data_IF_708044731268
#
_entry.id   IF_708044731268
#
_cell.length_a   1.000
_cell.length_b   1.000
_cell.length_c   1.000
_cell.angle_alpha   90.00
_cell.angle_beta   90.00
_cell.angle_gamma   90.00
#
_symmetry.space_group_name_H-M   'P 1'
#
loop_
_entity.id
_entity.type
_entity.pdbx_description
1 polymer ?
#
# COMPACT_ATOMS: atom_id res chain seq x y z
N UNK A 1 -11.69 20.37 12.95
CA UNK A 1 -11.09 21.24 14.27
C UNK A 1 -11.22 19.85 15.34
N UNK A 2 -12.62 19.56 15.83
CA UNK A 2 -13.14 18.51 16.75
C UNK A 2 -12.44 17.19 16.51
N UNK A 3 -12.33 16.55 15.30
CA UNK A 3 -11.67 15.42 15.59
C UNK A 3 -10.11 14.97 15.53
N UNK A 4 -9.25 16.33 15.65
CA UNK A 4 -8.06 16.06 15.56
C UNK A 4 -8.22 16.50 17.49
N UNK A 5 -8.81 16.99 18.18
CA UNK A 5 -9.09 16.99 19.33
C UNK A 5 -9.77 15.88 20.11
N UNK A 6 -10.50 15.29 19.89
CA UNK A 6 -10.95 13.99 20.12
C UNK A 6 -9.98 12.36 19.96
N UNK A 7 -8.87 12.71 18.69
CA UNK A 7 -7.79 12.12 18.71
C UNK A 7 -6.95 11.98 20.08
N UNK A 8 -6.87 13.46 20.37
CA UNK A 8 -5.15 13.91 21.09
C UNK A 8 -5.47 13.52 22.27
N UNK A 9 -7.18 13.71 22.73
CA UNK A 9 -7.65 13.38 24.11
C UNK A 9 -7.77 11.45 24.40
N UNK A 10 -7.86 10.82 23.25
CA UNK A 10 -7.74 9.50 23.67
C UNK A 10 -6.57 9.31 23.53
N UNK A 11 -5.33 9.38 22.44
CA UNK A 11 -3.44 9.24 22.47
C UNK A 11 -3.15 9.38 23.92
N UNK A 12 -3.62 10.78 24.63
CA UNK A 12 -3.06 10.86 25.97
C UNK A 12 -3.72 9.99 27.32
N UNK A 13 -4.88 9.49 26.98
CA UNK A 13 -5.85 8.79 27.77
C UNK A 13 -4.87 7.41 27.53
N UNK A 14 -4.85 6.74 26.64
CA UNK A 14 -3.85 5.89 26.51
C UNK A 14 -2.49 5.81 27.02
N UNK A 15 -1.79 6.73 26.85
CA UNK A 15 -0.57 7.05 27.22
C UNK A 15 -0.48 6.81 29.00
N UNK A 16 -1.40 7.82 29.57
CA UNK A 16 -1.37 8.36 31.00
C UNK A 16 -1.86 6.15 31.50
N UNK A 17 -2.71 5.96 30.93
CA UNK A 17 -2.54 4.27 30.97
C UNK A 17 -1.77 3.34 31.30
N UNK A 18 -0.87 3.45 30.20
CA UNK A 18 -0.17 2.58 30.17
C UNK A 18 1.13 2.97 30.65
N UNK A 19 1.39 4.72 31.08
CA UNK A 19 2.44 4.81 31.94
C UNK A 19 2.13 4.37 33.34
N UNK A 20 1.41 4.51 33.70
CA UNK A 20 0.32 4.38 35.01
C UNK A 20 0.91 2.46 35.50
N UNK A 21 0.31 2.32 34.25
CA UNK A 21 0.26 0.07 34.42
C UNK A 21 1.83 0.02 34.41
N UNK A 22 3.14 0.71 33.53
CA UNK A 22 4.36 0.30 33.76
C UNK A 22 5.58 0.80 35.12
N UNK A 23 4.44 1.96 36.03
CA UNK A 23 4.68 2.35 36.80
C UNK A 23 4.03 1.04 38.58
N UNK A 24 3.51 0.77 38.10
CA UNK A 24 2.97 -0.50 38.91
C UNK A 24 3.29 -1.72 39.06
N UNK A 25 3.56 -2.12 37.46
CA UNK A 25 4.20 -3.40 37.08
C UNK A 25 5.51 -3.28 36.97
N UNK A 26 6.30 -2.09 37.44
CA UNK A 26 7.67 -1.61 37.02
C UNK A 26 7.98 -2.80 37.98
N UNK A 27 9.35 -3.47 37.81
CA UNK A 27 10.49 -4.30 38.21
C UNK A 27 10.39 -3.94 40.20
N UNK A 28 10.39 -4.35 40.85
CA UNK A 28 10.27 -4.14 42.24
C UNK A 28 8.71 -4.02 42.96
N UNK A 29 7.77 -3.77 42.27
CA UNK A 29 6.43 -4.06 42.82
C UNK A 29 5.77 -5.29 43.68
N UNK A 30 6.34 -6.36 42.91
CA UNK A 30 6.11 -7.66 43.37
C UNK A 30 6.81 -7.72 44.85
N UNK A 31 8.64 -7.90 44.19
CA UNK A 31 9.25 -7.37 45.39
C UNK A 31 9.37 -6.78 46.80
N UNK A 32 8.29 -5.85 46.57
CA UNK A 32 7.77 -4.78 47.95
C UNK A 32 6.40 -5.46 48.64
N UNK A 33 5.79 -6.15 47.50
CA UNK A 33 4.62 -6.99 48.42
C UNK A 33 4.92 -8.53 48.87
N UNK A 34 6.35 -8.65 48.38
CA UNK A 34 6.79 -9.94 49.33
C UNK A 34 7.72 -9.16 50.04
N UNK A 35 8.19 -7.92 50.29
CA UNK A 35 8.82 -7.49 51.59
C UNK A 35 7.88 -7.39 52.75
N UNK A 36 6.70 -7.04 52.17
CA UNK A 36 5.42 -6.38 53.51
C UNK A 36 4.61 -8.05 53.85
N UNK A 37 4.70 -8.44 52.89
CA UNK A 37 3.77 -9.90 53.39
C UNK A 37 4.99 -10.62 54.13
N UNK A 38 6.42 -10.64 54.26
CA UNK A 38 7.55 -10.73 55.54
C UNK A 38 7.51 -10.44 56.17
N UNK A 39 6.96 -8.90 56.16
CA UNK A 39 6.58 -8.20 57.46
C UNK A 39 5.93 -8.12 58.32
N UNK A 40 4.95 -8.57 57.77
CA UNK A 40 3.63 -8.89 58.42
C UNK A 40 3.82 -10.58 58.64
N UNK A 41 4.35 -11.24 58.44
CA UNK A 41 4.24 -12.21 58.85
C UNK A 41 4.91 -12.66 59.99
N UNK A 42 5.81 -11.75 60.23
CA UNK A 42 6.99 -11.75 61.36
C UNK A 42 5.97 -11.02 62.99
N UNK A 43 4.73 -10.50 62.50
CA UNK A 43 4.40 -10.07 63.49
C UNK A 43 3.88 -11.09 64.06
N UNK A 44 3.00 -11.78 65.26
CA UNK A 44 2.38 -12.72 65.68
C UNK A 44 1.13 -12.69 65.71
N UNK A 45 0.41 -13.40 64.91
CA UNK A 45 -1.34 -13.47 64.74
C UNK A 45 -1.80 -12.38 65.90
N UNK A 46 -1.54 -12.76 67.35
CA UNK A 46 -2.30 -12.92 68.33
C UNK A 46 -2.28 -11.34 69.05
N UNK A 47 -1.96 -10.35 67.97
CA UNK A 47 -2.13 -8.79 68.63
C UNK A 47 -2.34 -7.86 67.69
N UNK A 48 -2.83 -8.42 66.79
CA UNK A 48 -3.31 -7.60 65.30
C UNK A 48 -4.71 -7.69 65.68
N UNK A 49 -5.52 -6.49 66.34
CA UNK A 49 -6.90 -5.83 66.62
C UNK A 49 -7.49 -5.60 65.08
N UNK A 50 -7.69 -6.44 64.05
CA UNK A 50 -8.24 -5.97 62.90
C UNK A 50 -9.61 -5.24 62.95
N UNK A 51 -9.58 -4.03 63.25
CA UNK A 51 -10.82 -3.16 63.70
C UNK A 51 -11.57 -3.09 62.46
N UNK A 52 -12.19 -3.84 61.50
CA UNK A 52 -13.30 -3.60 60.16
C UNK A 52 -14.01 -2.79 61.33
N UNK A 53 -14.22 -1.57 60.31
CA UNK A 53 -15.08 -0.75 60.13
C UNK A 53 -16.24 -1.06 59.83
N UNK A 54 -17.00 -1.91 59.20
CA UNK A 54 -17.97 -2.83 58.76
C UNK A 54 -18.69 -3.76 59.78
N UNK A 55 -19.92 -3.37 60.18
CA UNK A 55 -20.20 -4.26 61.55
C UNK A 55 -20.02 -5.35 60.86
N UNK A 56 -20.43 -6.74 61.23
CA UNK A 56 -20.55 -8.24 60.89
C UNK A 56 -22.52 -8.67 61.19
N UNK A 57 -22.79 -7.84 60.13
CA UNK A 57 -24.15 -7.80 59.39
C UNK A 57 -23.91 -8.62 58.03
N UNK A 58 -24.43 -10.02 58.37
CA UNK A 58 -24.67 -10.96 57.37
C UNK A 58 -25.18 -10.30 56.27
N UNK A 59 -25.02 -10.11 54.72
CA UNK A 59 -25.19 -9.20 54.06
C UNK A 59 -26.28 -9.57 53.82
N UNK A 60 -27.18 -8.51 53.51
CA UNK A 60 -28.72 -8.36 53.33
C UNK A 60 -28.68 -8.83 51.68
N UNK A 61 -28.89 -10.19 52.09
CA UNK A 61 -29.23 -10.79 50.32
C UNK A 61 -30.76 -10.48 50.50
N UNK A 62 -31.29 -9.67 50.19
CA UNK A 62 -32.97 -9.09 50.00
C UNK A 62 -32.69 -9.71 48.18
N UNK A 63 -33.85 -9.60 47.94
CA UNK A 63 -34.52 -9.71 46.09
C UNK A 63 -33.61 -8.79 45.52
N UNK A 64 -33.59 -7.43 45.98
CA UNK A 64 -32.87 -6.19 45.80
C UNK A 64 -31.27 -6.35 45.31
N UNK A 65 -30.65 -6.74 46.41
CA UNK A 65 -29.24 -7.29 46.28
C UNK A 65 -28.96 -7.72 45.20
N UNK A 66 -29.96 -8.53 44.46
CA UNK A 66 -29.54 -9.58 43.52
C UNK A 66 -28.93 -8.88 41.93
N UNK A 67 -28.35 -9.21 41.41
CA UNK A 67 -28.49 -8.65 40.15
C UNK A 67 -29.18 -9.35 39.21
N UNK A 68 -29.84 -7.81 38.43
CA UNK A 68 -30.82 -8.05 37.97
C UNK A 68 -30.20 -7.93 36.05
N UNK A 69 -29.88 -8.90 35.42
CA UNK A 69 -29.48 -8.60 34.28
C UNK A 69 -30.18 -7.65 33.03
N UNK A 70 -29.33 -6.55 32.98
CA UNK A 70 -30.70 -5.88 31.85
C UNK A 70 -31.44 -6.40 30.69
N UNK A 71 -32.18 -6.51 30.02
CA UNK A 71 -33.09 -6.44 29.38
C UNK A 71 -32.60 -6.49 28.17
N UNK A 72 -32.62 -7.94 27.19
CA UNK A 72 -32.09 -7.75 26.05
C UNK A 72 -32.34 -6.83 25.33
N UNK A 73 -31.01 -5.81 24.86
CA UNK A 73 -31.50 -5.07 23.57
C UNK A 73 -32.15 -5.36 22.35
N UNK A 74 -33.12 -4.32 22.28
CA UNK A 74 -33.58 -4.50 20.77
C UNK A 74 -33.13 -4.91 19.55
N UNK A 75 -33.63 -5.72 18.45
CA UNK A 75 -32.61 -6.23 17.09
C UNK A 75 -32.24 -4.88 16.72
N UNK A 76 -31.57 -4.44 15.98
CA UNK A 76 -31.37 -3.27 15.22
C UNK A 76 -32.20 -2.79 14.11
N UNK A 77 -32.80 -1.96 14.13
CA UNK A 77 -33.62 -1.83 12.84
C UNK A 77 -33.22 -2.27 11.23
N UNK A 78 -33.61 -2.83 10.36
CA UNK A 78 -33.21 -3.09 9.31
C UNK A 78 -33.36 -2.08 8.53
N UNK A 79 -32.35 -1.19 8.84
CA UNK A 79 -32.17 -0.05 7.51
C UNK A 79 -32.17 -0.96 5.86
N UNK A 80 -32.68 -0.46 5.23
CA UNK A 80 -32.23 -0.73 4.02
C UNK A 80 -31.17 -0.21 3.32
N UNK A 81 -30.29 -0.71 2.46
CA UNK A 81 -29.18 -0.23 2.05
C UNK A 81 -29.26 0.44 0.74
N UNK A 82 -29.46 1.66 1.07
CA UNK A 82 -29.45 2.82 -0.54
C UNK A 82 -27.83 2.89 -1.25
N UNK A 83 -28.38 1.88 -2.85
CA UNK A 83 -27.14 1.93 -3.49
C UNK A 83 -26.81 3.37 -4.32
N UNK A 84 -25.69 3.61 -3.56
CA UNK A 84 -25.45 5.50 -4.22
C UNK A 84 -26.05 5.34 -5.33
N UNK A 85 -26.47 6.24 -5.91
CA UNK A 85 -26.53 6.41 -7.85
C UNK A 85 -25.25 6.89 -8.24
N UNK A 86 -25.08 5.95 -9.47
CA UNK A 86 -23.54 5.92 -10.00
C UNK A 86 -23.61 7.48 -10.54
N UNK A 87 -22.72 8.30 -10.25
CA UNK A 87 -21.94 9.25 -10.96
C UNK A 87 -21.52 9.46 -12.29
N UNK A 88 -22.15 9.61 -13.78
CA UNK A 88 -22.12 9.25 -14.58
C UNK A 88 -20.54 9.85 -15.26
N UNK A 89 -20.35 11.21 -14.54
CA UNK A 89 -19.45 11.55 -14.64
C UNK A 89 -17.96 10.78 -13.96
N UNK A 90 -18.05 10.12 -12.79
CA UNK A 90 -17.37 9.40 -12.28
C UNK A 90 -16.46 7.84 -13.41
N UNK A 91 -17.47 7.46 -14.13
CA UNK A 91 -17.31 6.37 -14.64
C UNK A 91 -16.63 7.04 -15.70
N UNK A 92 -17.27 8.14 -16.69
CA UNK A 92 -16.23 8.95 -18.05
C UNK A 92 -15.04 8.85 -17.37
N UNK A 93 -15.15 9.58 -16.10
CA UNK A 93 -13.29 10.00 -15.60
C UNK A 93 -12.93 9.07 -15.80
N UNK A 94 -13.16 7.57 -14.89
CA UNK A 94 -12.89 6.23 -15.02
C UNK A 94 -11.98 5.70 -16.24
N UNK A 95 -13.26 6.01 -17.37
CA UNK A 95 -13.02 5.22 -18.72
C UNK A 95 -12.16 6.15 -19.63
N UNK A 96 -11.67 7.82 -19.32
CA UNK A 96 -10.58 8.08 -20.27
C UNK A 96 -9.45 8.23 -19.37
N UNK A 97 -9.26 8.01 -18.74
CA UNK A 97 -7.70 7.76 -16.95
C UNK A 97 -7.17 5.99 -18.13
N UNK A 98 -8.47 4.87 -17.97
CA UNK A 98 -7.80 4.00 -18.18
C UNK A 98 -7.68 3.87 -19.63
N UNK A 99 -8.35 4.72 -21.01
CA UNK A 99 -7.57 4.74 -22.15
C UNK A 99 -6.49 5.31 -22.16
N UNK A 100 -6.31 6.42 -21.35
CA UNK A 100 -5.26 6.92 -21.49
C UNK A 100 -3.59 6.08 -20.77
N UNK A 101 -3.94 5.95 -20.19
CA UNK A 101 -2.77 4.58 -19.32
C UNK A 101 -2.71 3.59 -20.42
N UNK A 102 -3.94 3.32 -20.87
CA UNK A 102 -3.50 1.93 -21.94
C UNK A 102 -2.80 2.66 -23.35
N UNK A 103 -3.12 3.51 -23.71
CA UNK A 103 -2.35 4.51 -24.61
C UNK A 103 -0.90 4.74 -23.97
N UNK A 104 -0.74 5.24 -23.26
CA UNK A 104 0.90 5.61 -22.63
C UNK A 104 1.85 4.15 -22.47
N UNK A 105 1.04 3.12 -21.98
CA UNK A 105 1.88 1.90 -21.74
C UNK A 105 2.61 1.49 -22.79
N UNK A 106 3.53 1.20 -22.76
CA UNK A 106 4.21 0.61 -23.84
C UNK A 106 4.50 -1.02 -23.90
N UNK A 107 4.10 -1.91 -24.10
CA UNK A 107 3.77 -2.74 -24.55
C UNK A 107 5.11 -4.14 -25.21
N UNK A 108 5.59 -4.94 -25.21
CA UNK A 108 6.17 -5.28 -26.70
C UNK A 108 5.68 -5.33 -27.84
N UNK A 109 4.50 -5.76 -27.47
CA UNK A 109 3.55 -6.18 -29.09
C UNK A 109 3.55 -4.63 -29.65
N UNK A 110 3.28 -3.66 -28.94
CA UNK A 110 3.27 -2.25 -29.67
C UNK A 110 4.51 -2.02 -29.95
N UNK A 111 5.54 -2.53 -29.47
CA UNK A 111 7.24 -1.96 -29.83
C UNK A 111 7.37 -2.76 -31.56
N UNK A 112 6.43 -4.05 -31.11
CA UNK A 112 6.67 -4.72 -32.56
C UNK A 112 5.90 -4.35 -33.75
N UNK A 113 4.46 -3.74 -33.34
CA UNK A 113 3.97 -3.23 -34.37
C UNK A 113 4.17 -2.01 -34.25
N UNK A 114 4.93 -0.97 -33.93
CA UNK A 114 5.57 0.03 -34.75
C UNK A 114 7.00 0.07 -34.76
N UNK A 115 7.65 -0.91 -35.11
CA UNK A 115 8.49 -1.57 -35.57
C UNK A 115 8.52 -1.63 -36.65
N UNK A 116 7.59 -2.59 -36.88
CA UNK A 116 6.67 -3.69 -38.59
C UNK A 116 6.75 -2.18 -39.28
N UNK A 117 5.61 -1.13 -38.91
CA UNK A 117 5.13 0.15 -39.73
C UNK A 117 6.30 1.02 -39.59
N UNK A 118 7.83 0.90 -39.12
CA UNK A 118 8.31 1.71 -39.67
C UNK A 118 9.58 1.06 -40.30
N UNK A 119 9.62 0.06 -40.65
CA UNK A 119 10.15 -0.77 -41.60
C UNK A 119 9.75 -0.76 -42.54
N UNK A 120 8.72 -0.80 -43.05
CA UNK A 120 7.66 -1.00 -44.26
C UNK A 120 8.39 -2.26 -45.51
N UNK A 121 8.68 -3.21 -44.59
CA UNK A 121 9.83 -3.92 -45.82
C UNK A 121 11.20 -3.70 -46.20
N UNK A 122 11.68 -2.65 -45.54
CA UNK A 122 12.89 -2.41 -45.42
C UNK A 122 13.56 -3.43 -44.59
N UNK A 123 14.94 -3.87 -44.88
CA UNK A 123 15.63 -4.45 -44.21
C UNK A 123 16.31 -3.82 -43.21
N UNK A 124 16.52 -2.45 -43.34
CA UNK A 124 17.57 -2.32 -42.26
C UNK A 124 16.78 -0.68 -41.98
N UNK A 125 16.47 -0.36 -40.76
CA UNK A 125 16.41 1.56 -40.13
C UNK A 125 17.26 2.31 -39.56
N UNK A 126 17.79 3.51 -39.60
CA UNK A 126 18.55 3.75 -38.74
C UNK A 126 17.13 5.02 -37.50
N UNK A 127 17.47 5.08 -36.48
CA UNK A 127 16.97 6.13 -36.06
C UNK A 127 16.41 7.22 -36.74
N UNK A 128 16.95 8.39 -37.73
CA UNK A 128 16.63 9.30 -37.87
C UNK A 128 16.06 8.99 -38.84
N UNK A 129 15.76 8.05 -39.35
CA UNK A 129 14.60 8.04 -40.69
C UNK A 129 13.13 7.27 -39.77
N UNK A 130 12.73 7.31 -38.42
CA UNK A 130 11.77 6.88 -37.86
C UNK A 130 10.79 7.99 -37.81
N UNK A 131 9.65 8.05 -38.27
CA UNK A 131 8.69 8.97 -38.64
C UNK A 131 7.74 8.91 -36.89
N UNK A 132 7.53 10.04 -35.87
CA UNK A 132 6.72 10.18 -35.27
C UNK A 132 5.44 10.93 -35.74
N UNK A 133 4.31 9.74 -36.03
CA UNK A 133 3.06 10.64 -36.39
C UNK A 133 2.01 10.51 -35.30
N UNK A 134 1.82 10.15 -34.06
CA UNK A 134 1.58 10.09 -32.83
C UNK A 134 1.95 10.01 -31.27
N UNK A 135 1.14 10.13 -30.60
CA UNK A 135 2.01 9.89 -29.27
C UNK A 135 2.63 8.41 -28.40
N UNK A 136 1.45 7.57 -28.76
CA UNK A 136 1.80 6.17 -28.70
C UNK A 136 3.26 5.73 -29.77
N UNK A 137 3.61 6.69 -30.40
CA UNK A 137 5.43 6.37 -31.50
C UNK A 137 6.06 7.10 -30.82
N UNK A 138 5.73 8.09 -30.25
CA UNK A 138 6.83 8.52 -29.54
C UNK A 138 7.12 7.92 -27.98
N UNK A 139 6.40 7.83 -27.49
CA UNK A 139 6.56 6.20 -26.53
C UNK A 139 7.71 4.69 -26.78
N UNK A 140 7.05 4.25 -28.26
CA UNK A 140 7.55 3.42 -28.74
C UNK A 140 8.94 3.69 -29.21
N UNK A 141 9.42 4.95 -30.05
CA UNK A 141 10.88 5.33 -30.27
C UNK A 141 11.77 5.29 -28.78
N UNK A 142 11.24 5.97 -28.13
CA UNK A 142 11.85 6.32 -26.72
C UNK A 142 12.07 5.16 -26.17
N UNK A 143 11.22 4.03 -26.81
CA UNK A 143 11.66 2.90 -25.23
C UNK A 143 12.53 1.95 -25.77
N UNK A 144 13.14 1.96 -27.94
CA UNK A 144 13.82 1.13 -28.21
C UNK A 144 15.51 1.10 -27.62
N UNK A 145 15.84 2.36 -27.82
CA UNK A 145 17.38 2.20 -26.99
C UNK A 145 17.39 1.75 -25.74
N UNK A 146 16.37 1.51 -24.78
CA UNK A 146 16.66 1.48 -23.63
C UNK A 146 16.38 -0.04 -23.64
N UNK A 147 15.78 -0.95 -24.44
CA UNK A 147 15.84 -2.18 -24.47
C UNK A 147 17.28 -2.75 -24.49
N UNK A 148 18.31 -2.03 -25.37
CA UNK A 148 19.22 -2.17 -25.74
C UNK A 148 20.58 -1.66 -24.97
N UNK A 149 20.34 -1.12 -23.80
CA UNK A 149 21.28 -0.50 -23.10
C UNK A 149 22.31 -0.86 -22.19
N UNK A 150 21.61 -2.46 -22.14
CA UNK A 150 22.54 -3.30 -21.47
C UNK A 150 23.79 -4.12 -21.94
N UNK A 151 23.67 -4.22 -23.48
CA UNK A 151 24.13 -5.15 -24.15
C UNK A 151 24.36 -4.94 -25.72
N UNK A 152 24.11 -3.14 -25.77
CA UNK A 152 24.45 -2.68 -26.74
C UNK A 152 23.08 -2.67 -28.02
N UNK A 153 22.86 -4.64 -28.00
CA UNK A 153 21.76 -5.17 -29.19
C UNK A 153 20.81 -5.95 -28.11
N UNK A 154 19.75 -5.81 -29.10
CA UNK A 154 18.54 -6.62 -28.47
C UNK A 154 17.88 -7.43 -29.42
N UNK A 155 16.82 -8.33 -29.29
CA UNK A 155 15.92 -8.73 -30.43
C UNK A 155 14.90 -8.60 -30.00
N UNK A 156 13.73 -8.18 -30.61
CA UNK A 156 12.87 -7.70 -30.72
C UNK A 156 11.90 -8.72 -31.74
N UNK A 157 11.11 -9.72 -31.66
CA UNK A 157 11.02 -10.48 -32.72
C UNK A 157 11.52 -10.97 -33.70
N UNK A 158 11.15 -10.59 -34.65
CA UNK A 158 12.29 -10.74 -36.06
C UNK A 158 13.14 -9.75 -36.23
N UNK A 159 13.19 -8.74 -35.52
CA UNK A 159 14.06 -7.36 -35.34
C UNK A 159 15.23 -7.74 -34.75
N UNK A 160 16.54 -6.92 -34.83
CA UNK A 160 17.39 -6.90 -34.08
C UNK A 160 17.51 -5.13 -33.85
N UNK A 161 17.85 -4.82 -32.70
CA UNK A 161 17.89 -3.20 -32.46
C UNK A 161 19.25 -2.99 -31.71
N UNK A 162 20.05 -2.29 -32.36
CA UNK A 162 21.29 -1.89 -32.01
C UNK A 162 21.77 -0.49 -32.06
N UNK A 163 22.29 -0.52 -30.59
CA UNK A 163 22.93 1.04 -30.00
C UNK A 163 24.28 1.88 -31.11
N UNK A 164 23.81 3.05 -31.85
CA UNK A 164 24.91 2.99 -32.59
C UNK A 164 25.48 4.48 -31.69
N UNK A 165 26.69 5.07 -31.99
CA UNK A 165 27.66 5.89 -31.52
C UNK A 165 26.58 6.98 -31.74
N UNK A 166 26.72 8.37 -30.86
CA UNK A 166 26.01 9.35 -30.81
C UNK A 166 24.57 9.62 -30.58
N UNK A 167 24.20 10.35 -31.02
CA UNK A 167 22.44 10.55 -30.26
C UNK A 167 21.51 10.88 -31.48
N UNK A 168 20.38 10.69 -31.74
CA UNK A 168 19.23 11.35 -32.51
C UNK A 168 18.46 12.34 -31.50
N UNK A 169 18.79 13.26 -32.35
CA UNK A 169 17.90 14.58 -31.23
C UNK A 169 17.51 15.55 -32.64
N UNK A 170 15.95 16.10 -32.01
CA UNK A 170 15.34 17.21 -32.48
C UNK A 170 14.74 17.97 -31.42
N UNK A 171 14.04 19.21 -31.63
CA UNK A 171 14.05 20.42 -30.60
C UNK A 171 12.80 19.72 -29.43
N UNK A 172 11.95 18.22 -29.67
CA UNK A 172 11.32 17.73 -28.68
C UNK A 172 11.96 16.27 -28.42
N UNK A 173 12.60 15.51 -28.91
CA UNK A 173 13.35 14.35 -28.46
C UNK A 173 15.28 14.43 -28.89
N UNK A 174 15.51 13.57 -27.66
CA UNK A 174 17.02 13.34 -27.82
C UNK A 174 17.34 12.20 -26.88
N UNK A 175 17.35 11.03 -28.07
CA UNK A 175 17.71 9.95 -27.78
C UNK A 175 18.90 9.12 -28.16
N UNK A 176 19.60 8.23 -27.65
CA UNK A 176 20.46 7.35 -28.16
C UNK A 176 20.42 6.72 -29.52
N UNK A 177 21.32 7.24 -30.59
CA UNK A 177 21.09 6.68 -31.79
C UNK A 177 20.68 5.51 -31.68
N UNK A 178 20.19 4.58 -32.79
CA UNK A 178 20.46 3.53 -32.94
C UNK A 178 19.87 2.84 -34.66
N UNK A 179 19.91 1.62 -34.48
CA UNK A 179 19.43 0.70 -35.77
C UNK A 179 19.01 -0.02 -35.57
N UNK A 180 17.80 -0.46 -36.32
CA UNK A 180 16.76 -1.54 -36.25
C UNK A 180 17.05 -2.65 -37.39
N UNK A 181 17.47 -3.67 -37.99
CA UNK A 181 17.71 -4.30 -38.65
C UNK A 181 16.77 -5.63 -38.70
N UNK A 182 16.31 -6.36 -40.03
CA UNK A 182 15.61 -7.84 -39.74
C UNK A 182 16.60 -8.38 -39.49
N UNK A 183 15.85 -9.42 -38.47
CA UNK A 183 16.91 -10.72 -38.11
C UNK A 183 16.67 -11.59 -39.27
N UNK A 184 17.51 -12.09 -40.25
CA UNK A 184 17.67 -12.94 -40.92
C UNK A 184 17.76 -13.84 -40.42
N UNK A 185 17.08 -14.94 -40.32
CA UNK A 185 17.39 -16.20 -39.66
C UNK A 185 17.89 -17.12 -41.02
N UNK A 186 18.79 -17.48 -41.05
CA UNK A 186 19.29 -18.82 -41.75
C UNK A 186 18.73 -19.85 -42.99
N UNK A 187 16.99 -19.61 -42.44
CA UNK A 187 16.74 -20.30 -43.71
C UNK A 187 16.03 -19.93 -44.98
N UNK A 188 16.43 -18.61 -45.08
CA UNK A 188 15.93 -17.67 -46.51
C UNK A 188 17.72 -17.52 -47.77
N UNK A 189 18.80 -18.62 -47.29
CA UNK A 189 19.85 -18.65 -47.91
C UNK A 189 20.05 -19.60 -48.36
N UNK A 190 19.24 -20.76 -48.31
CA UNK A 190 19.07 -22.39 -49.22
C UNK A 190 18.26 -22.39 -50.53
#
# INVERSE_FOLDING_TARGET
MDKIEDFRDRLERRIRTTVHYMDVMGEGSAERIVRLIEQLSKIGSDEVEIRLRSPDVGLPITSLALYTPPPPKAPPERTRFKVPKQDPYLRAYVQATTEFDRMVRVTDQKLLEFTRRQMQGRDAVSSAEIEIESIPDLFAYRALPNLAAVGRSVRLGEFTITLEEGRTANDWIDVTAFRVERTRTTADAA
#
